data_IF_454123671478
#
_entry.id   IF_454123671478
#
_cell.length_a   1.000
_cell.length_b   1.000
_cell.length_c   1.000
_cell.angle_alpha   90.00
_cell.angle_beta   90.00
_cell.angle_gamma   90.00
#
_symmetry.space_group_name_H-M   'P 1'
#
loop_
_entity.id
_entity.type
_entity.pdbx_description
1 polymer ?
#
# COMPACT_ATOMS: atom_id res chain seq x y z
N UNK A 1 3.22 -14.37 -7.66
CA UNK A 1 4.37 -14.04 -6.99
C UNK A 1 4.33 -12.22 -6.62
N UNK A 2 4.69 -11.73 -5.35
CA UNK A 2 4.05 -10.32 -5.08
C UNK A 2 5.59 -9.89 -5.00
N UNK A 3 5.74 -9.11 -6.40
CA UNK A 3 7.40 -8.48 -6.47
C UNK A 3 7.96 -7.78 -5.53
N UNK A 4 6.88 -7.20 -4.39
CA UNK A 4 7.79 -6.39 -3.40
C UNK A 4 6.68 -6.46 -2.54
N UNK A 5 7.59 -6.96 -1.53
CA UNK A 5 6.95 -7.09 -0.06
C UNK A 5 6.93 -5.94 0.95
N UNK A 6 7.79 -5.17 0.28
CA UNK A 6 7.88 -4.02 1.51
C UNK A 6 6.79 -3.34 2.05
N UNK A 7 5.59 -2.56 1.67
CA UNK A 7 4.61 -2.79 1.96
C UNK A 7 3.84 -3.04 3.41
N UNK A 8 4.02 -4.28 2.65
CA UNK A 8 3.38 -5.06 3.90
C UNK A 8 4.19 -5.70 4.86
N UNK A 9 5.34 -6.00 4.83
CA UNK A 9 6.71 -6.03 5.84
C UNK A 9 6.42 -4.35 6.99
N UNK A 10 5.86 -3.57 6.23
CA UNK A 10 5.85 -2.27 7.01
C UNK A 10 4.54 -1.82 7.45
N UNK A 11 3.45 -2.52 6.78
CA UNK A 11 2.20 -2.87 7.80
C UNK A 11 2.11 -3.71 8.88
N UNK A 12 3.40 -5.00 8.94
CA UNK A 12 3.54 -6.19 9.38
C UNK A 12 1.99 -7.05 9.02
N UNK A 13 1.47 -7.19 7.69
CA UNK A 13 0.63 -7.78 7.75
C UNK A 13 1.16 -9.32 6.38
N UNK A 14 -0.07 -10.19 5.84
CA UNK A 14 0.93 -10.75 4.82
C UNK A 14 -0.39 -10.16 3.51
N UNK A 15 0.06 -10.78 2.34
CA UNK A 15 -0.09 -10.49 0.96
C UNK A 15 -1.62 -10.46 0.88
N UNK A 16 -2.17 -11.76 1.59
CA UNK A 16 -3.22 -12.07 1.73
C UNK A 16 -3.86 -11.61 2.52
N UNK A 17 -3.82 -10.67 3.26
CA UNK A 17 -4.77 -9.78 4.24
C UNK A 17 -6.08 -8.88 3.86
N UNK A 18 -6.62 -9.05 4.43
CA UNK A 18 -7.77 -8.11 4.26
C UNK A 18 -7.52 -6.40 4.37
N UNK A 19 -8.73 -6.33 3.83
CA UNK A 19 -8.39 -4.32 3.86
C UNK A 19 -8.62 -3.86 5.43
N UNK A 20 -9.60 -4.61 6.05
CA UNK A 20 -9.53 -4.32 7.46
C UNK A 20 -8.59 -5.10 8.39
N UNK A 21 -7.40 -5.76 7.72
CA UNK A 21 -6.33 -6.20 8.61
C UNK A 21 -5.75 -4.94 8.46
N UNK A 22 -5.13 -4.52 7.00
CA UNK A 22 -4.46 -3.29 6.77
C UNK A 22 -4.83 -2.29 7.39
N UNK A 23 -5.90 -1.77 7.27
CA UNK A 23 -6.65 -0.79 8.21
C UNK A 23 -6.37 -0.77 9.99
N UNK A 24 -6.47 -1.82 10.46
CA UNK A 24 -5.93 -2.09 11.92
C UNK A 24 -4.39 -1.95 12.29
N UNK A 25 -3.66 -2.67 11.44
CA UNK A 25 -2.23 -2.57 11.37
C UNK A 25 -1.73 -0.95 11.08
N UNK A 26 -2.01 -0.49 10.41
CA UNK A 26 -1.78 0.86 9.92
C UNK A 26 -2.38 1.78 11.41
N UNK A 27 -3.31 1.67 12.05
CA UNK A 27 -3.79 2.50 13.16
C UNK A 27 -2.84 1.57 14.20
N UNK A 28 -2.77 0.57 14.68
CA UNK A 28 -2.23 -0.11 15.50
C UNK A 28 -0.40 0.67 15.46
N UNK A 29 0.40 0.48 14.68
CA UNK A 29 1.52 1.03 13.85
C UNK A 29 1.64 2.46 14.01
N UNK A 30 1.02 2.91 13.73
CA UNK A 30 0.88 4.49 13.49
C UNK A 30 1.03 4.97 15.06
N UNK A 31 0.15 4.07 15.78
CA UNK A 31 0.13 4.22 17.58
C UNK A 31 1.40 3.82 18.49
N UNK A 32 2.04 2.87 17.92
CA UNK A 32 3.79 2.33 18.77
C UNK A 32 4.65 2.94 17.73
N UNK A 33 4.68 3.27 16.51
CA UNK A 33 6.08 3.82 16.02
C UNK A 33 5.78 5.30 15.93
N UNK A 34 4.45 5.69 16.06
CA UNK A 34 4.63 7.33 15.46
C UNK A 34 4.52 7.47 13.47
N UNK A 35 4.67 8.69 13.17
CA UNK A 35 4.98 9.02 12.08
C UNK A 35 5.80 8.51 11.26
N UNK A 36 5.93 7.25 10.49
CA UNK A 36 6.26 7.28 9.58
C UNK A 36 5.54 7.53 8.17
N UNK A 37 6.62 7.74 7.51
CA UNK A 37 6.27 8.56 5.74
C UNK A 37 5.81 6.81 5.16
N UNK A 38 6.43 5.97 5.26
CA UNK A 38 6.81 4.82 4.68
C UNK A 38 4.97 3.64 4.91
N UNK A 39 4.67 3.93 6.52
CA UNK A 39 3.22 3.68 6.92
C UNK A 39 2.02 4.08 6.19
N UNK A 40 2.14 5.56 6.36
CA UNK A 40 1.23 6.20 5.10
C UNK A 40 1.43 6.48 4.31
N UNK A 41 2.33 5.82 2.87
CA UNK A 41 2.46 5.57 1.77
C UNK A 41 1.78 3.91 1.86
N UNK A 42 2.60 3.14 1.79
CA UNK A 42 1.95 1.76 2.42
C UNK A 42 0.35 1.47 2.63
N UNK A 43 -0.30 2.57 3.58
CA UNK A 43 -2.03 2.50 3.63
C UNK A 43 -2.53 2.91 2.75
N UNK A 44 -2.04 3.39 1.80
CA UNK A 44 -2.59 4.66 0.48
C UNK A 44 -2.57 3.87 -0.40
N UNK A 45 -1.94 2.66 -0.84
CA UNK A 45 -1.69 1.75 -1.93
C UNK A 45 -1.88 0.64 -1.79
N UNK A 46 -2.35 0.23 -0.37
CA UNK A 46 -3.48 -1.23 -0.29
C UNK A 46 -4.48 -1.04 0.27
N UNK A 47 -4.65 0.03 1.03
CA UNK A 47 -6.21 0.53 0.90
C UNK A 47 -7.26 1.02 -0.06
N UNK A 48 -6.37 0.68 -1.30
CA UNK A 48 -7.58 1.07 -2.50
C UNK A 48 -6.88 -0.46 -3.27
N UNK A 49 -8.02 -1.35 -4.15
CA UNK A 49 -7.40 -2.64 -4.39
C UNK A 49 -6.82 -2.19 -6.11
N UNK A 50 -7.22 -1.49 -6.48
CA UNK A 50 -6.83 -0.90 -8.07
C UNK A 50 -5.01 -1.04 -7.70
N UNK A 51 -4.70 0.28 -6.64
CA UNK A 51 -3.37 0.22 -6.15
C UNK A 51 -2.58 -0.84 -5.61
N UNK A 52 -3.29 -1.48 -5.09
CA UNK A 52 -2.96 -2.86 -4.46
C UNK A 52 -2.46 -3.87 -5.69
N UNK A 53 -3.59 -3.92 -6.51
CA UNK A 53 -2.86 -4.55 -7.70
C UNK A 53 -2.00 -4.25 -8.78
N UNK A 54 -2.43 -2.80 -8.87
CA UNK A 54 -0.77 -2.22 -9.67
C UNK A 54 0.55 -2.70 -8.96
N UNK A 55 0.95 -2.49 -7.73
CA UNK A 55 1.46 -2.66 -6.87
C UNK A 55 2.36 -4.29 -7.02
N UNK A 56 1.00 -5.06 -7.00
CA UNK A 56 1.23 -6.71 -6.64
C UNK A 56 1.91 -7.32 -7.94
N UNK A 57 1.55 -6.51 -9.55
CA UNK A 57 1.52 -6.78 -10.61
C UNK A 57 3.16 -6.18 -11.25
N UNK A 58 3.34 -4.83 -10.96
CA UNK A 58 4.54 -4.06 -11.30
C UNK A 58 5.51 -3.47 -10.36
N UNK A 59 5.00 -3.86 -9.13
CA UNK A 59 6.23 -3.29 -7.99
C UNK A 59 6.45 -2.15 -7.66
N UNK A 60 5.17 -1.21 -8.29
CA UNK A 60 5.57 0.40 -9.06
C UNK A 60 4.81 1.38 -7.50
N UNK A 61 6.24 1.41 -7.13
CA UNK A 61 5.92 2.34 -5.77
C UNK A 61 4.65 3.51 -5.78
N UNK A 62 4.42 4.00 -5.12
CA UNK A 62 3.31 5.01 -4.98
C UNK A 62 2.67 5.91 -5.78
N UNK A 63 4.33 6.72 -5.94
CA UNK A 63 4.13 7.86 -7.09
C UNK A 63 3.85 7.13 -8.40
N UNK A 64 4.25 6.34 -8.46
CA UNK A 64 4.43 5.74 -10.33
C UNK A 64 2.76 5.23 -10.62
N UNK A 65 2.65 4.33 -9.10
CA UNK A 65 0.71 4.38 -9.36
C UNK A 65 -0.43 5.26 -9.50
N UNK A 66 0.17 6.32 -8.26
CA UNK A 66 -0.58 7.62 -8.89
C UNK A 66 -0.67 8.26 -9.97
N UNK A 67 0.60 9.03 -10.84
CA UNK A 67 0.53 8.92 -12.00
C UNK A 67 0.34 8.33 -13.33
N UNK A 68 0.16 7.15 -13.34
CA UNK A 68 -0.26 5.61 -14.09
C UNK A 68 -1.91 6.45 -14.14
N UNK A 69 -2.51 5.81 -12.79
CA UNK A 69 -4.39 6.37 -12.27
C UNK A 69 -4.67 7.65 -13.59
N UNK A 70 -3.88 8.65 -13.00
CA UNK A 70 -4.30 10.39 -13.56
C UNK A 70 -3.70 10.34 -14.78
N UNK A 71 -2.73 9.84 -15.49
CA UNK A 71 -2.67 9.65 -16.93
C UNK A 71 -4.27 8.83 -17.42
N UNK A 72 -4.58 7.66 -16.76
CA UNK A 72 -5.88 6.77 -17.18
C UNK A 72 -7.04 7.55 -17.25
N UNK A 73 -6.86 9.12 -16.52
CA UNK A 73 -8.61 9.57 -16.16
C UNK A 73 -8.04 10.89 -16.51
N UNK A 74 -6.80 10.94 -17.36
CA UNK A 74 -7.00 12.17 -18.66
C UNK A 74 -7.31 11.41 -20.06
N UNK A 75 -7.64 10.04 -20.13
CA UNK A 75 -7.85 10.29 -21.96
C UNK A 75 -8.65 9.49 -21.70
#
# INVERSE_FOLDING_TARGET
MVKETVYYDVLGVTPSASEEEICKAYYIKRFLLGKEQVLGEAYQVLSDPVHREAYDLNGLTRKAIEEQYNVKKRR
#
